data_IF_183984321118
#
_entry.id   IF_183984321118
#
_cell.length_a   1.000
_cell.length_b   1.000
_cell.length_c   1.000
_cell.angle_alpha   90.00
_cell.angle_beta   90.00
_cell.angle_gamma   90.00
#
_symmetry.space_group_name_H-M   'P 1'
#
loop_
_entity.id
_entity.type
_entity.pdbx_description
1 polymer ?
#
# COMPACT_ATOMS: atom_id res chain seq x y z
N UNK A 1 7.98 -9.56 -10.60
CA UNK A 1 7.86 -8.54 -10.17
C UNK A 1 9.18 -7.02 -11.01
N UNK A 2 10.51 -7.44 -10.91
CA UNK A 2 11.57 -6.46 -11.63
C UNK A 2 11.05 -6.22 -12.92
N UNK A 3 10.66 -7.56 -13.70
CA UNK A 3 10.67 -7.23 -15.43
C UNK A 3 9.09 -6.54 -15.30
N UNK A 4 8.10 -6.67 -14.40
CA UNK A 4 7.03 -5.71 -14.68
C UNK A 4 7.13 -4.67 -14.90
N UNK A 5 7.89 -4.51 -13.46
CA UNK A 5 8.10 -2.48 -13.25
C UNK A 5 9.31 -1.91 -14.24
N UNK A 6 10.04 -2.67 -14.48
CA UNK A 6 11.01 -2.14 -15.45
C UNK A 6 10.34 -1.64 -17.11
N UNK A 7 9.50 -2.81 -17.54
CA UNK A 7 8.18 -3.02 -18.67
C UNK A 7 7.70 -1.57 -18.44
N UNK A 8 6.56 -1.30 -17.07
CA UNK A 8 6.22 0.03 -16.55
C UNK A 8 6.81 1.21 -16.81
N UNK A 9 7.96 1.71 -16.37
CA UNK A 9 8.63 2.34 -16.43
C UNK A 9 8.63 2.66 -18.36
N UNK A 10 9.63 1.71 -18.78
CA UNK A 10 9.69 2.04 -19.94
C UNK A 10 8.60 2.49 -20.87
N UNK A 11 7.61 2.05 -20.72
CA UNK A 11 6.21 2.58 -21.16
C UNK A 11 5.70 4.34 -21.09
N UNK A 12 5.93 4.44 -19.83
CA UNK A 12 5.69 5.66 -19.03
C UNK A 12 6.35 6.90 -19.72
N UNK A 13 7.72 6.37 -19.30
CA UNK A 13 8.49 7.24 -20.19
C UNK A 13 8.55 7.34 -21.67
N UNK A 14 8.44 6.84 -22.77
CA UNK A 14 7.83 6.79 -23.81
C UNK A 14 7.21 7.54 -24.45
N UNK A 15 5.77 7.47 -23.07
CA UNK A 15 4.60 8.40 -23.40
C UNK A 15 5.36 10.20 -23.47
N UNK A 16 6.06 10.55 -22.26
CA UNK A 16 6.05 11.25 -21.77
C UNK A 16 7.68 12.23 -22.90
N UNK A 17 8.30 10.88 -23.66
CA UNK A 17 9.35 11.55 -24.11
C UNK A 17 8.77 11.90 -25.38
N UNK A 18 7.99 11.64 -25.98
CA UNK A 18 7.03 11.63 -27.29
C UNK A 18 6.55 13.14 -27.08
N UNK A 19 6.09 13.32 -26.35
CA UNK A 19 5.68 14.70 -25.74
C UNK A 19 7.05 16.26 -24.86
N UNK A 20 8.02 15.63 -25.35
CA UNK A 20 9.46 16.34 -25.00
C UNK A 20 9.52 16.50 -23.43
N UNK A 21 8.95 15.79 -22.04
CA UNK A 21 9.43 15.96 -21.72
C UNK A 21 9.99 15.07 -21.02
N UNK A 22 10.98 15.04 -20.03
CA UNK A 22 12.31 14.55 -19.38
C UNK A 22 11.56 14.44 -17.56
N UNK A 23 11.57 13.06 -17.27
CA UNK A 23 11.21 12.84 -15.70
C UNK A 23 12.25 11.43 -15.33
N UNK A 24 13.22 11.96 -14.06
CA UNK A 24 13.76 11.28 -13.85
C UNK A 24 12.85 9.73 -13.73
N UNK A 25 13.55 8.41 -13.73
CA UNK A 25 12.59 7.14 -13.57
C UNK A 25 12.47 6.93 -12.19
N UNK A 26 12.74 7.25 -11.47
CA UNK A 26 13.01 7.27 -9.69
C UNK A 26 11.22 7.72 -9.32
N UNK A 27 10.42 9.05 -10.10
CA UNK A 27 9.59 9.49 -9.77
C UNK A 27 8.09 8.04 -9.65
N UNK A 28 8.66 7.41 -11.22
CA UNK A 28 8.10 7.04 -11.60
C UNK A 28 7.91 5.37 -10.90
N UNK A 29 9.34 5.13 -10.47
CA UNK A 29 9.56 4.04 -9.96
C UNK A 29 8.70 3.84 -8.35
N UNK A 30 8.71 5.07 -7.94
CA UNK A 30 8.14 5.37 -6.62
C UNK A 30 6.56 4.92 -6.90
N UNK A 31 5.85 5.25 -7.67
CA UNK A 31 4.62 5.46 -8.00
C UNK A 31 4.46 3.71 -8.39
N UNK A 32 5.26 3.00 -9.01
CA UNK A 32 4.67 1.53 -9.68
C UNK A 32 5.17 0.98 -8.34
N UNK A 33 6.03 1.29 -7.53
CA UNK A 33 6.35 0.22 -5.83
C UNK A 33 4.55 0.76 -5.36
N UNK A 34 4.18 1.90 -5.06
CA UNK A 34 3.05 1.55 -4.39
C UNK A 34 2.12 0.78 -4.83
N UNK A 35 1.66 1.01 -6.41
CA UNK A 35 1.16 0.05 -7.06
C UNK A 35 1.30 -1.53 -7.16
N UNK A 36 2.33 -2.12 -6.46
CA UNK A 36 2.54 -3.07 -6.41
C UNK A 36 2.69 -4.01 -4.94
N UNK A 37 2.25 -3.12 -4.07
CA UNK A 37 2.39 -3.09 -2.72
C UNK A 37 1.43 -4.31 -2.19
N UNK A 38 -0.03 -4.30 -3.09
CA UNK A 38 -0.92 -5.52 -2.65
C UNK A 38 -0.42 -7.08 -3.26
N UNK A 39 -0.85 -8.37 -2.37
CA UNK A 39 -0.60 -9.11 -3.00
C UNK A 39 -2.03 -10.16 -2.73
N UNK A 40 -2.46 -11.48 -3.85
CA UNK A 40 -3.30 -12.08 -3.37
C UNK A 40 -3.06 -13.13 -2.89
N UNK A 41 -3.77 -13.78 -1.66
CA UNK A 41 -3.49 -14.98 -0.55
C UNK A 41 -4.56 -16.32 -1.85
N UNK A 42 -3.48 -17.03 -2.12
CA UNK A 42 -3.36 -18.24 -2.88
C UNK A 42 -3.90 -19.02 -2.09
N UNK A 43 -3.11 -19.29 -0.75
CA UNK A 43 -3.82 -20.42 0.00
C UNK A 43 -3.27 -19.68 1.41
N UNK A 44 -3.68 -19.55 2.33
CA UNK A 44 -3.44 -19.01 3.76
C UNK A 44 -3.43 -20.29 4.54
N UNK A 45 -2.77 -21.67 4.41
CA UNK A 45 -2.20 -22.18 4.98
C UNK A 45 -2.76 -21.78 6.45
N UNK A 46 -1.98 -22.24 7.40
CA UNK A 46 -2.40 -21.75 8.73
C UNK A 46 -1.73 -20.81 9.75
N UNK A 47 -1.98 -19.86 8.55
CA UNK A 47 -2.10 -18.10 8.72
C UNK A 47 -3.54 -17.20 8.62
N UNK A 48 -3.59 -16.46 9.68
CA UNK A 48 -5.20 -15.53 9.87
C UNK A 48 -5.42 -15.25 8.46
N UNK A 49 -4.91 -15.37 7.86
CA UNK A 49 -5.39 -14.77 5.57
C UNK A 49 -6.80 -15.40 5.82
N UNK A 50 -7.50 -15.26 4.60
CA UNK A 50 -8.33 -15.44 4.03
C UNK A 50 -8.03 -16.12 2.43
N UNK A 51 -8.37 -16.92 1.68
CA UNK A 51 -8.22 -17.15 0.32
C UNK A 51 -9.21 -16.42 -0.42
N UNK A 52 -7.84 -15.68 -1.25
CA UNK A 52 -8.54 -14.66 -2.40
C UNK A 52 -8.50 -13.31 -1.36
N UNK A 53 -7.90 -13.09 -0.11
CA UNK A 53 -7.85 -11.98 0.33
C UNK A 53 -6.35 -10.91 0.18
N UNK A 54 -6.79 -9.58 -0.28
CA UNK A 54 -6.05 -8.78 -1.08
C UNK A 54 -5.18 -8.01 0.35
N UNK A 55 -4.03 -8.41 0.80
CA UNK A 55 -3.52 -7.65 1.85
C UNK A 55 -1.79 -7.13 1.31
N UNK A 56 -1.46 -6.59 2.39
CA UNK A 56 -0.07 -5.86 2.25
C UNK A 56 1.14 -7.20 2.49
N UNK A 57 2.08 -6.67 1.13
CA UNK A 57 3.34 -7.70 1.12
C UNK A 57 4.15 -8.06 2.26
N UNK A 58 4.15 -6.50 3.56
CA UNK A 58 5.02 -6.92 4.21
C UNK A 58 4.19 -7.89 5.64
N UNK A 59 3.03 -7.41 5.22
CA UNK A 59 1.88 -8.20 6.59
C UNK A 59 2.33 -9.78 6.12
N UNK A 60 2.27 -10.35 4.95
CA UNK A 60 2.11 -11.24 4.23
C UNK A 60 3.82 -11.91 4.82
N UNK A 61 5.03 -11.50 4.27
CA UNK A 61 5.93 -11.35 5.16
C UNK A 61 6.33 -11.88 6.52
N UNK A 62 5.73 -11.13 6.81
CA UNK A 62 6.04 -11.21 8.77
C UNK A 62 4.99 -12.18 9.76
N UNK A 63 3.58 -12.63 8.76
CA UNK A 63 3.06 -14.05 9.20
C UNK A 63 3.69 -15.14 8.81
N UNK A 64 3.98 -15.31 7.81
CA UNK A 64 4.65 -16.43 7.07
C UNK A 64 6.09 -16.71 8.13
N UNK A 65 6.65 -15.37 8.20
CA UNK A 65 8.02 -15.60 9.47
C UNK A 65 7.60 -16.08 10.87
N UNK A 66 6.59 -15.50 10.88
CA UNK A 66 6.14 -16.12 12.52
C UNK A 66 5.99 -17.59 12.17
N UNK A 67 4.85 -17.46 11.19
CA UNK A 67 4.36 -19.42 11.16
C UNK A 67 5.71 -20.50 10.74
N UNK A 68 6.59 -19.95 9.84
CA UNK A 68 7.79 -21.18 10.18
C UNK A 68 8.43 -20.95 11.73
N UNK A 69 8.41 -20.09 12.26
CA UNK A 69 9.02 -20.16 13.67
C UNK A 69 8.59 -20.88 14.59
N UNK A 70 6.92 -20.94 14.45
CA UNK A 70 5.85 -22.24 14.82
C UNK A 70 5.42 -23.66 14.33
N UNK A 71 6.51 -23.84 13.38
CA UNK A 71 6.64 -24.53 12.29
C UNK A 71 5.40 -25.02 11.86
N UNK A 72 4.51 -23.82 11.36
CA UNK A 72 3.12 -23.61 10.77
C UNK A 72 3.28 -23.71 9.21
N UNK A 73 2.14 -23.68 8.53
CA UNK A 73 2.12 -24.36 6.87
C UNK A 73 1.85 -22.68 6.51
N UNK A 74 2.82 -22.47 6.06
CA UNK A 74 3.33 -20.92 5.44
C UNK A 74 2.13 -20.65 4.61
N UNK A 75 1.54 -19.02 4.04
CA UNK A 75 0.66 -18.84 3.43
C UNK A 75 1.21 -18.50 2.04
N UNK A 76 0.25 -19.27 0.66
CA UNK A 76 1.33 -19.20 -0.64
C UNK A 76 0.39 -17.58 -1.14
N UNK A 77 1.19 -16.65 -1.89
CA UNK A 77 0.59 -15.59 -2.56
C UNK A 77 1.20 -15.32 -3.54
N UNK A 78 0.48 -14.23 -4.17
CA UNK A 78 1.19 -14.30 -6.02
C UNK A 78 1.11 -12.39 -5.68
N UNK A 79 1.68 -11.99 -5.99
CA UNK A 79 1.89 -10.11 -6.56
C UNK A 79 0.92 -9.86 -7.38
N UNK A 80 0.27 -8.69 -6.89
CA UNK A 80 -1.11 -8.45 -8.11
C UNK A 80 -0.30 -6.55 -8.42
N UNK A 81 -0.90 -6.44 -9.65
CA UNK A 81 -0.80 -4.64 -10.12
C UNK A 81 -2.27 -4.04 -9.81
N UNK A 82 -2.22 -3.22 -9.08
CA UNK A 82 -3.32 -2.50 -8.76
C UNK A 82 -3.15 -1.27 -9.96
N UNK A 83 -3.94 -0.67 -10.59
CA UNK A 83 -4.27 0.87 -10.86
C UNK A 83 -4.00 1.73 -9.75
N UNK A 84 -3.55 2.85 -9.86
CA UNK A 84 -3.21 4.37 -9.06
C UNK A 84 -4.49 4.65 -8.32
N UNK A 85 -5.87 4.54 -8.93
CA UNK A 85 -7.00 4.92 -8.15
C UNK A 85 -6.82 3.81 -7.04
N UNK A 86 -7.03 2.40 -7.66
CA UNK A 86 -7.58 1.40 -7.10
C UNK A 86 -6.35 1.28 -5.60
N UNK A 87 -5.35 1.24 -5.78
CA UNK A 87 -4.30 1.14 -5.04
C UNK A 87 -4.00 2.24 -3.91
N UNK A 88 -4.76 3.73 -4.14
CA UNK A 88 -5.03 5.01 -3.45
C UNK A 88 -6.16 4.19 -2.26
N UNK A 89 -7.30 3.95 -2.50
CA UNK A 89 -8.73 3.42 -2.05
C UNK A 89 -7.81 2.22 -1.03
N UNK A 90 -7.04 1.76 -1.70
CA UNK A 90 -7.12 0.17 -0.80
C UNK A 90 -5.66 0.53 -0.04
N UNK A 91 -5.22 1.68 0.83
CA UNK A 91 -4.68 2.03 2.01
C UNK A 91 -5.03 1.46 2.96
N UNK A 92 -4.44 1.30 4.09
CA UNK A 92 -4.92 0.67 5.39
C UNK A 92 -5.16 2.39 5.88
N UNK A 93 -5.15 3.42 5.99
CA UNK A 93 -5.16 4.92 5.89
C UNK A 93 -6.46 4.73 5.41
N UNK A 94 -8.25 5.04 6.46
CA UNK A 94 -9.17 5.61 5.73
C UNK A 94 -9.26 6.76 5.93
N UNK A 95 -8.54 7.70 6.56
CA UNK A 95 -8.34 9.38 6.46
C UNK A 95 -8.05 9.32 5.35
N UNK A 96 -6.89 9.02 4.61
CA UNK A 96 -6.06 8.90 3.21
C UNK A 96 -7.48 8.75 2.08
N UNK A 97 -7.64 7.69 2.17
CA UNK A 97 -8.56 6.97 1.23
C UNK A 97 -9.53 7.85 1.18
N UNK A 98 -10.18 8.23 1.72
CA UNK A 98 -11.65 8.89 2.38
C UNK A 98 -11.23 10.62 1.44
N UNK A 99 -9.77 10.89 1.71
CA UNK A 99 -9.96 12.52 1.30
C UNK A 99 -9.23 12.47 -0.23
N UNK A 100 -8.98 11.24 -1.04
CA UNK A 100 -8.60 10.90 -2.21
C UNK A 100 -9.93 10.67 -3.22
N UNK A 101 -11.16 10.20 -2.77
CA UNK A 101 -11.89 9.58 -3.51
C UNK A 101 -13.34 9.12 -2.93
N UNK A 102 -14.88 9.20 -3.24
CA UNK A 102 -15.76 8.49 -2.58
C UNK A 102 -15.86 8.97 -1.04
N UNK A 103 -15.83 9.93 -0.82
CA UNK A 103 -15.41 10.37 0.71
C UNK A 103 -16.07 9.70 1.92
N UNK A 104 -17.86 9.73 1.41
CA UNK A 104 -19.08 9.65 2.25
C UNK A 104 -18.61 7.86 2.40
N UNK A 105 -18.57 7.31 1.43
CA UNK A 105 -18.93 5.70 1.41
C UNK A 105 -17.24 5.30 2.32
N UNK A 106 -16.30 5.82 1.65
CA UNK A 106 -14.91 5.49 2.44
C UNK A 106 -15.39 5.98 4.30
N UNK A 107 -15.60 6.98 4.78
CA UNK A 107 -15.94 7.26 5.87
C UNK A 107 -17.09 6.10 6.50
N UNK A 108 -18.12 5.86 5.67
CA UNK A 108 -19.32 5.40 6.55
C UNK A 108 -18.69 3.46 6.48
N UNK A 109 -18.51 3.31 5.67
CA UNK A 109 -17.51 1.81 5.85
C UNK A 109 -16.76 1.68 6.91
N UNK A 110 -15.66 2.80 7.10
CA UNK A 110 -14.74 2.99 8.16
C UNK A 110 -15.16 2.79 9.78
N UNK A 111 -16.91 3.46 9.51
CA UNK A 111 -17.70 3.55 10.90
C UNK A 111 -18.07 2.18 11.34
N UNK A 112 -18.79 1.65 10.40
CA UNK A 112 -19.46 0.14 10.70
C UNK A 112 -18.78 -0.79 11.12
N UNK A 113 -17.37 -0.85 10.56
CA UNK A 113 -15.96 -2.00 10.67
C UNK A 113 -15.53 -1.35 11.73
N UNK A 114 -15.57 -0.26 12.48
CA UNK A 114 -15.12 0.17 13.59
C UNK A 114 -13.22 0.23 13.32
N UNK A 115 -12.84 1.18 12.46
CA UNK A 115 -11.85 1.02 11.94
C UNK A 115 -10.84 1.90 12.69
N UNK A 116 -9.50 1.90 12.12
CA UNK A 116 -8.74 2.53 13.77
C UNK A 116 -7.69 3.31 12.13
N UNK A 117 -7.24 4.22 12.49
CA UNK A 117 -6.59 4.84 11.79
C UNK A 117 -4.82 5.33 12.86
N UNK A 118 -3.80 4.48 12.25
CA UNK A 118 -2.57 5.06 13.30
C UNK A 118 -1.55 6.22 13.29
N UNK A 119 -2.33 6.69 12.34
CA UNK A 119 -1.93 8.05 11.24
C UNK A 119 0.28 7.88 11.81
N UNK A 120 -0.02 6.49 10.65
CA UNK A 120 1.69 6.54 10.52
C UNK A 120 2.14 7.34 8.63
N UNK A 121 1.47 7.62 8.36
CA UNK A 121 1.37 8.20 6.69
C UNK A 121 1.51 9.68 7.06
N UNK A 122 2.16 10.31 6.03
CA UNK A 122 2.28 12.23 5.91
C UNK A 122 0.78 12.80 5.58
N UNK A 123 0.00 12.51 4.70
CA UNK A 123 -1.54 12.75 4.69
C UNK A 123 -2.33 12.75 5.72
N UNK A 124 -2.55 11.55 6.27
CA UNK A 124 -3.58 11.47 7.51
C UNK A 124 -2.93 12.57 8.37
N UNK A 125 -1.55 12.46 8.77
CA UNK A 125 -1.34 13.60 10.07
C UNK A 125 -1.59 15.21 9.65
N UNK A 126 -1.09 15.57 7.99
CA UNK A 126 -1.87 16.92 7.86
C UNK A 126 -3.03 17.33 7.52
N UNK A 127 -4.05 16.27 7.65
CA UNK A 127 -5.11 16.36 7.25
C UNK A 127 -6.03 16.81 8.62
N UNK A 128 -5.22 15.50 9.42
CA UNK A 128 -5.68 16.03 11.51
C UNK A 128 -5.12 17.12 12.41
N UNK A 129 -4.03 18.05 11.44
CA UNK A 129 -3.02 18.93 11.97
C UNK A 129 -2.16 18.98 12.45
N UNK A 130 -2.04 17.51 12.87
CA UNK A 130 -0.34 17.26 13.41
C UNK A 130 0.56 17.01 12.91
N UNK A 131 1.75 16.53 13.43
CA UNK A 131 3.32 16.76 12.64
C UNK A 131 3.40 15.39 11.85
N UNK A 132 4.08 15.81 10.83
CA UNK A 132 4.46 14.73 10.11
C UNK A 132 5.01 13.56 10.80
N UNK A 133 5.45 12.34 10.80
CA UNK A 133 6.27 11.79 11.41
C UNK A 133 7.85 11.50 10.67
N UNK A 134 8.17 12.47 10.33
CA UNK A 134 9.97 12.97 9.65
C UNK A 134 10.19 14.01 10.01
N UNK A 135 11.37 14.64 9.91
CA UNK A 135 12.26 15.52 10.89
C UNK A 135 11.36 15.64 12.17
N UNK A 136 11.30 17.31 12.72
CA UNK A 136 11.48 17.44 13.82
C UNK A 136 9.66 16.43 14.57
N UNK A 137 8.71 16.07 13.73
CA UNK A 137 7.82 15.42 14.04
C UNK A 137 7.61 14.00 14.36
N UNK A 138 8.93 13.39 13.54
CA UNK A 138 9.41 11.98 13.81
C UNK A 138 9.91 11.94 15.68
N UNK A 139 10.20 12.93 15.63
CA UNK A 139 10.34 12.73 17.75
C UNK A 139 9.06 12.30 18.33
N UNK A 140 8.24 13.58 18.17
CA UNK A 140 6.84 13.61 18.46
C UNK A 140 6.23 12.35 18.40
N UNK A 141 6.12 11.53 16.98
CA UNK A 141 5.52 10.34 17.13
C UNK A 141 6.38 8.95 17.54
N UNK A 142 7.53 9.12 18.38
CA UNK A 142 8.11 7.89 18.48
C UNK A 142 8.06 8.16 20.34
N UNK A 143 7.34 9.45 20.72
CA UNK A 143 7.01 9.96 22.49
C UNK A 143 5.54 8.96 22.47
#
# INVERSE_FOLDING_TARGET
>A
MEELAAYLVKEIQDVYRVQGVKINDKHIEVIIRQMLRKVDILDPGETPFIRGEQVERTRVLEENERAQSENRVLALWQPILLGITKASLATESFISAASFQETTRVLTEAAVRGLRDDLRGLKENVIVGRLIPAGTGLAYHLQ
#
